data_IF_887565886591
#
_entry.id   IF_887565886591
#
_cell.length_a   1.000
_cell.length_b   1.000
_cell.length_c   1.000
_cell.angle_alpha   90.00
_cell.angle_beta   90.00
_cell.angle_gamma   90.00
#
_symmetry.space_group_name_H-M   'P 1'
#
loop_
_entity.id
_entity.type
_entity.pdbx_description
1 polymer ?
#
# COMPACT_ATOMS: atom_id res chain seq x y z
N UNK A 1 -12.11 49.99 71.17
CA UNK A 1 -13.30 49.64 70.36
C UNK A 1 -12.90 48.85 69.03
N UNK A 2 -12.82 47.44 69.26
CA UNK A 2 -13.77 46.45 68.07
C UNK A 2 -12.83 45.85 67.48
N UNK A 3 -11.78 44.48 68.02
CA UNK A 3 -11.93 43.57 66.63
C UNK A 3 -12.77 43.41 65.68
N UNK A 4 -11.33 42.65 64.34
CA UNK A 4 -11.97 41.31 63.36
C UNK A 4 -12.25 42.29 62.58
N UNK A 5 -12.11 41.17 61.16
CA UNK A 5 -11.80 39.94 60.85
C UNK A 5 -11.00 39.83 60.09
N UNK A 6 -9.56 39.32 60.16
CA UNK A 6 -9.00 37.91 59.32
C UNK A 6 -9.53 36.86 59.86
N UNK A 7 -10.01 36.03 58.31
CA UNK A 7 -10.00 34.94 58.26
C UNK A 7 -11.60 34.51 56.98
N UNK A 8 -11.23 34.51 55.66
CA UNK A 8 -12.26 33.67 54.75
C UNK A 8 -11.26 33.15 52.82
N UNK A 9 -9.95 33.07 52.87
CA UNK A 9 -9.75 33.06 51.92
C UNK A 9 -8.94 31.84 51.70
N UNK A 10 -8.23 31.25 52.28
CA UNK A 10 -7.75 30.18 52.80
C UNK A 10 -8.41 28.70 52.49
N UNK A 11 -9.62 28.45 52.81
CA UNK A 11 -10.62 27.26 52.43
C UNK A 11 -11.19 27.15 51.43
N UNK A 12 -11.55 27.74 50.43
CA UNK A 12 -11.94 27.94 49.14
C UNK A 12 -10.99 27.37 48.40
N UNK A 13 -9.73 27.66 48.51
CA UNK A 13 -8.26 27.20 47.51
C UNK A 13 -8.09 25.78 47.29
N UNK A 14 -8.18 25.49 48.81
CA UNK A 14 -7.98 23.91 48.65
C UNK A 14 -9.19 23.16 48.29
N UNK A 15 -10.48 23.40 48.23
CA UNK A 15 -11.78 22.87 47.66
C UNK A 15 -11.27 22.98 46.46
N UNK A 16 -11.03 24.09 45.49
CA UNK A 16 -10.73 23.97 44.04
C UNK A 16 -9.49 23.47 43.57
N UNK A 17 -8.41 23.46 44.46
CA UNK A 17 -7.14 22.53 44.02
C UNK A 17 -7.33 20.93 43.81
N UNK A 18 -8.40 20.47 44.94
CA UNK A 18 -8.91 18.83 45.18
C UNK A 18 -10.00 19.11 43.56
N UNK A 19 -11.08 19.90 43.49
CA UNK A 19 -11.90 19.43 42.05
C UNK A 19 -10.90 19.73 40.51
N UNK A 20 -9.64 20.76 40.51
CA UNK A 20 -9.12 21.02 39.36
C UNK A 20 -7.98 19.33 39.40
N UNK A 21 -7.72 18.46 40.38
CA UNK A 21 -7.11 17.14 40.78
C UNK A 21 -8.00 16.31 40.31
N UNK A 22 -9.18 15.97 40.70
CA UNK A 22 -9.85 15.26 40.53
C UNK A 22 -10.43 15.13 38.89
N UNK A 23 -10.76 16.52 38.40
CA UNK A 23 -11.03 16.81 36.83
C UNK A 23 -9.48 16.34 36.11
N UNK A 24 -8.23 16.44 36.35
CA UNK A 24 -7.41 16.14 36.04
C UNK A 24 -7.33 14.64 35.97
N UNK A 25 -7.28 14.18 37.04
CA UNK A 25 -7.28 12.56 36.76
C UNK A 25 -8.55 11.59 36.11
N UNK A 26 -9.74 12.88 36.06
CA UNK A 26 -10.95 12.19 35.27
C UNK A 26 -10.63 12.22 33.75
N UNK A 27 -10.25 13.67 33.54
CA UNK A 27 -9.47 13.44 32.10
C UNK A 27 -8.45 12.62 31.72
N UNK A 28 -7.56 12.41 31.88
CA UNK A 28 -6.51 11.64 31.81
C UNK A 28 -7.13 10.32 31.51
N UNK A 29 -8.28 9.24 32.54
CA UNK A 29 -8.38 8.11 32.27
C UNK A 29 -9.98 8.19 31.56
N UNK A 30 -10.31 9.37 30.96
CA UNK A 30 -10.59 9.12 30.10
C UNK A 30 -10.05 9.48 28.78
N UNK A 31 -9.05 10.06 28.76
CA UNK A 31 -7.73 10.24 27.73
C UNK A 31 -7.46 8.74 27.19
N UNK A 32 -7.02 8.03 28.26
CA UNK A 32 -6.39 6.61 28.37
C UNK A 32 -7.48 5.67 28.00
N UNK A 33 -8.77 5.67 27.68
CA UNK A 33 -10.14 5.26 27.43
C UNK A 33 -10.17 5.45 25.97
N UNK A 34 -10.04 6.48 25.61
CA UNK A 34 -10.19 7.09 24.51
C UNK A 34 -9.40 6.85 23.05
N UNK A 35 -7.84 6.27 24.07
CA UNK A 35 -6.50 6.14 23.20
C UNK A 35 -7.01 4.82 23.28
N UNK A 36 -7.12 3.73 23.85
CA UNK A 36 -7.71 2.32 23.75
C UNK A 36 -8.22 2.13 23.01
N UNK A 37 -9.70 2.71 22.53
CA UNK A 37 -10.55 2.92 21.71
C UNK A 37 -10.45 2.99 20.39
N UNK A 38 -9.20 4.31 20.18
CA UNK A 38 -8.79 4.55 18.81
C UNK A 38 -7.64 3.38 18.72
N UNK A 39 -7.39 2.54 19.42
CA UNK A 39 -6.35 1.53 19.01
C UNK A 39 -6.80 0.45 18.23
N UNK A 40 -7.88 0.04 19.15
CA UNK A 40 -8.59 -0.89 18.72
C UNK A 40 -9.81 -0.53 17.21
N UNK A 41 -9.66 0.70 17.53
CA UNK A 41 -10.42 1.04 15.77
C UNK A 41 -9.11 0.97 14.59
N UNK A 42 -8.17 1.47 14.86
CA UNK A 42 -6.77 1.17 14.49
C UNK A 42 -6.41 -0.51 13.90
N UNK A 43 -6.79 -1.45 15.01
CA UNK A 43 -6.65 -2.97 14.77
C UNK A 43 -7.30 -3.17 13.80
N UNK A 44 -8.92 -2.60 13.95
CA UNK A 44 -9.99 -3.26 12.58
C UNK A 44 -9.82 -2.79 11.50
N UNK A 45 -9.14 -1.46 10.96
CA UNK A 45 -8.94 -0.79 9.63
C UNK A 45 -7.40 -1.46 9.57
N UNK A 46 -6.54 -2.04 9.91
CA UNK A 46 -5.22 -2.33 9.60
C UNK A 46 -5.72 -4.28 9.27
N UNK A 47 -6.70 -4.55 10.29
CA UNK A 47 -6.93 -6.13 9.48
C UNK A 47 -7.79 -5.68 8.60
N UNK A 48 -8.83 -5.01 8.19
CA UNK A 48 -9.25 -4.57 6.98
C UNK A 48 -8.98 -4.91 5.81
N UNK A 49 -7.40 -3.64 5.83
CA UNK A 49 -6.42 -3.23 4.41
C UNK A 49 -5.73 -4.63 4.64
N UNK A 50 -5.50 -5.46 5.51
CA UNK A 50 -4.22 -6.42 5.57
C UNK A 50 -5.32 -7.57 4.89
N UNK A 51 -6.40 -7.60 5.04
CA UNK A 51 -7.53 -9.01 4.45
C UNK A 51 -7.65 -8.46 2.64
N UNK A 52 -7.59 -7.17 2.54
CA UNK A 52 -7.87 -6.71 1.30
C UNK A 52 -6.07 -7.01 0.39
N UNK A 53 -5.30 -6.77 1.06
CA UNK A 53 -3.90 -7.41 0.42
C UNK A 53 -3.98 -8.50 0.39
N UNK A 54 -4.49 -9.47 0.95
CA UNK A 54 -4.41 -11.33 1.29
C UNK A 54 -5.56 -11.79 -0.13
N UNK A 55 -6.20 -10.85 -0.30
CA UNK A 55 -7.36 -10.92 -1.47
C UNK A 55 -6.95 -11.16 -2.84
N UNK A 56 -6.19 -9.77 -2.89
CA UNK A 56 -5.72 -9.21 -3.57
C UNK A 56 -3.93 -10.07 -4.30
N UNK A 57 -3.22 -10.59 -2.94
CA UNK A 57 -2.40 -11.75 -3.54
C UNK A 57 -2.78 -13.20 -3.80
N UNK A 58 -3.94 -13.22 -3.69
CA UNK A 58 -4.37 -14.35 -4.29
C UNK A 58 -4.80 -14.59 -5.40
N UNK A 59 -5.87 -13.19 -6.13
CA UNK A 59 -6.16 -13.24 -6.78
C UNK A 59 -4.95 -13.51 -7.83
N UNK A 60 -3.92 -13.01 -7.98
CA UNK A 60 -2.68 -12.68 -8.62
C UNK A 60 -2.18 -14.06 -8.89
N UNK A 61 -1.35 -14.74 -7.47
CA UNK A 61 -1.29 -15.74 -7.59
C UNK A 61 -2.29 -17.00 -8.46
N UNK A 62 -3.63 -16.93 -8.72
CA UNK A 62 -4.83 -17.20 -9.49
C UNK A 62 -4.35 -17.35 -10.97
N UNK A 63 -3.72 -15.86 -11.34
CA UNK A 63 -3.69 -15.62 -12.51
C UNK A 63 -2.46 -15.97 -13.19
N UNK A 64 -1.50 -15.70 -11.83
CA UNK A 64 -0.29 -16.04 -12.60
C UNK A 64 0.01 -17.86 -12.87
N UNK A 65 -0.32 -18.67 -12.08
CA UNK A 65 -1.04 -19.91 -12.59
C UNK A 65 -1.50 -19.87 -13.63
N UNK A 66 -2.58 -19.56 -14.27
CA UNK A 66 -3.15 -19.34 -15.29
C UNK A 66 -2.50 -18.56 -16.16
N UNK A 67 -1.91 -17.92 -16.58
CA UNK A 67 -0.78 -17.44 -17.42
C UNK A 67 0.29 -18.53 -17.53
N UNK A 68 0.98 -19.37 -16.50
CA UNK A 68 1.90 -20.17 -16.40
C UNK A 68 1.01 -21.70 -17.48
N UNK A 69 -0.14 -22.04 -17.40
CA UNK A 69 -1.08 -22.93 -18.00
C UNK A 69 -0.96 -22.51 -19.55
N UNK A 70 -1.51 -21.10 -20.06
CA UNK A 70 -1.98 -20.78 -20.96
C UNK A 70 -0.36 -20.85 -22.00
N UNK A 71 0.83 -20.16 -21.14
CA UNK A 71 2.08 -20.43 -21.92
C UNK A 71 2.56 -21.59 -21.68
N UNK A 72 1.94 -22.76 -21.27
CA UNK A 72 2.70 -24.10 -21.29
C UNK A 72 2.84 -24.78 -22.75
N UNK A 73 4.20 -25.10 -22.54
CA UNK A 73 5.27 -25.69 -23.95
C UNK A 73 4.05 -26.81 -24.63
N UNK A 74 3.35 -27.90 -23.89
CA UNK A 74 1.82 -28.49 -24.28
C UNK A 74 1.01 -27.88 -24.46
N UNK A 75 0.43 -26.70 -24.29
CA UNK A 75 -0.47 -26.26 -25.11
C UNK A 75 -0.30 -25.25 -25.83
N UNK A 76 0.67 -24.79 -25.94
CA UNK A 76 1.18 -23.92 -27.12
C UNK A 76 1.43 -24.73 -28.36
N UNK A 77 2.26 -25.61 -28.11
CA UNK A 77 2.28 -27.35 -29.65
C UNK A 77 0.74 -27.95 -29.36
N UNK A 78 -0.24 -28.00 -28.59
CA UNK A 78 -1.20 -28.63 -28.79
C UNK A 78 -1.96 -27.62 -30.07
N UNK A 79 -2.09 -26.22 -29.49
CA UNK A 79 -2.79 -25.32 -30.28
C UNK A 79 -2.25 -25.36 -31.29
N UNK A 80 -1.29 -24.70 -31.64
CA UNK A 80 -0.42 -24.99 -32.99
C UNK A 80 -0.33 -26.54 -33.85
N UNK A 81 -0.62 -27.10 -33.53
CA UNK A 81 -1.00 -28.41 -34.08
C UNK A 81 -2.34 -28.57 -34.61
N UNK A 82 -3.17 -28.50 -33.81
CA UNK A 82 -4.67 -28.45 -33.99
C UNK A 82 -5.49 -27.57 -34.79
N UNK A 83 -5.24 -25.94 -34.54
CA UNK A 83 -5.95 -25.11 -34.55
C UNK A 83 -4.97 -24.36 -35.96
N UNK A 84 -3.54 -24.04 -36.15
CA UNK A 84 -3.14 -23.85 -36.72
C UNK A 84 -2.14 -24.33 -37.80
N UNK A 85 -2.76 -26.05 -37.67
CA UNK A 85 -2.66 -27.00 -38.36
C UNK A 85 -0.73 -27.32 -38.42
N UNK A 86 -0.24 -26.54 -37.80
CA UNK A 86 1.79 -26.96 -37.65
C UNK A 86 2.03 -28.01 -37.00
N UNK A 87 2.65 -29.08 -38.21
CA UNK A 87 2.85 -30.08 -38.15
C UNK A 87 4.64 -30.25 -37.80
N UNK A 88 5.14 -31.21 -37.23
CA UNK A 88 6.42 -31.19 -36.97
C UNK A 88 6.99 -31.31 -38.12
N UNK A 89 8.30 -30.43 -38.28
CA UNK A 89 8.58 -30.24 -39.64
C UNK A 89 10.02 -30.62 -39.69
N UNK A 90 10.38 -31.59 -40.43
CA UNK A 90 11.03 -32.71 -40.83
C UNK A 90 12.85 -31.78 -40.79
N UNK A 91 12.74 -30.80 -41.93
CA UNK A 91 13.80 -29.98 -42.23
C UNK A 91 13.51 -28.24 -41.14
N UNK A 92 13.93 -28.53 -40.13
CA UNK A 92 14.17 -27.27 -39.26
C UNK A 92 15.40 -26.60 -40.13
N UNK A 93 14.91 -25.53 -40.99
CA UNK A 93 16.17 -24.34 -41.34
C UNK A 93 16.38 -22.95 -40.74
N UNK A 94 17.36 -22.93 -39.74
CA UNK A 94 17.72 -22.10 -38.66
C UNK A 94 18.25 -20.70 -39.27
N UNK A 95 17.60 -19.72 -40.16
CA UNK A 95 18.15 -18.52 -40.46
C UNK A 95 18.61 -17.63 -39.45
N UNK A 96 19.76 -17.20 -39.10
CA UNK A 96 20.52 -16.42 -38.37
C UNK A 96 20.28 -14.70 -39.37
N UNK A 97 19.52 -14.13 -38.75
CA UNK A 97 19.58 -12.59 -39.43
C UNK A 97 20.57 -12.17 -38.82
N UNK A 98 21.48 -11.40 -39.41
CA UNK A 98 22.21 -10.52 -38.95
C UNK A 98 21.27 -9.10 -38.39
N UNK A 99 22.04 -9.02 -37.47
CA UNK A 99 21.21 -7.68 -36.22
C UNK A 99 20.92 -6.20 -36.98
N UNK A 100 21.89 -6.11 -38.08
CA UNK A 100 21.32 -5.07 -38.96
C UNK A 100 20.48 -5.28 -39.77
N UNK A 101 20.12 -6.37 -40.20
CA UNK A 101 18.94 -6.49 -40.96
C UNK A 101 17.04 -6.18 -40.68
N UNK A 102 16.85 -6.42 -38.87
CA UNK A 102 15.59 -6.38 -38.45
C UNK A 102 15.46 -4.80 -37.95
N UNK A 103 14.54 -3.87 -38.82
CA UNK A 103 13.89 -2.89 -38.66
C UNK A 103 12.96 -3.22 -37.26
N UNK A 104 12.84 -3.76 -36.49
CA UNK A 104 12.20 -3.80 -34.93
C UNK A 104 11.27 -2.31 -35.16
N UNK A 105 10.32 -2.42 -34.83
CA UNK A 105 9.49 -0.91 -34.83
C UNK A 105 9.47 -0.45 -33.19
N UNK A 106 10.27 0.45 -33.31
CA UNK A 106 11.00 1.27 -32.64
C UNK A 106 9.62 1.98 -31.62
N UNK A 107 8.75 1.67 -30.67
CA UNK A 107 7.78 2.31 -30.28
C UNK A 107 8.85 3.89 -29.84
N UNK A 108 8.62 4.79 -30.28
CA UNK A 108 9.40 5.98 -29.88
C UNK A 108 8.87 6.55 -28.67
N UNK A 109 9.06 6.27 -27.41
CA UNK A 109 8.73 6.52 -26.35
C UNK A 109 9.08 8.28 -26.30
N UNK A 110 8.44 8.99 -26.61
CA UNK A 110 8.72 10.45 -26.48
C UNK A 110 8.55 10.25 -24.57
N UNK A 111 9.80 10.28 -24.67
CA UNK A 111 10.41 11.04 -22.91
C UNK A 111 9.87 12.67 -23.40
N UNK A 112 8.66 13.06 -22.81
CA UNK A 112 8.18 14.44 -22.17
C UNK A 112 8.84 14.63 -21.52
N UNK A 113 9.61 15.67 -21.86
CA UNK A 113 10.64 16.62 -20.69
C UNK A 113 9.65 16.77 -19.59
N UNK A 114 10.09 16.22 -18.37
CA UNK A 114 9.57 16.30 -17.00
C UNK A 114 10.14 17.97 -17.02
N UNK A 115 9.36 18.65 -17.38
CA UNK A 115 9.40 20.29 -16.42
C UNK A 115 8.20 20.22 -15.92
N UNK A 116 7.52 20.11 -15.06
CA UNK A 116 6.22 20.14 -14.62
C UNK A 116 6.07 20.40 -13.34
N UNK A 117 6.22 20.99 -12.57
CA UNK A 117 5.84 21.73 -11.40
C UNK A 117 5.20 20.72 -10.05
N UNK A 118 4.35 20.07 -10.54
CA UNK A 118 3.10 18.97 -10.55
C UNK A 118 3.44 17.57 -10.07
N UNK A 119 4.83 17.05 -10.40
CA UNK A 119 5.15 15.40 -10.56
C UNK A 119 5.77 15.49 -9.01
N UNK A 120 6.49 17.12 -8.60
CA UNK A 120 6.56 17.04 -7.18
C UNK A 120 5.91 16.85 -5.76
N UNK A 121 4.71 16.81 -6.13
CA UNK A 121 3.72 16.28 -5.45
C UNK A 121 3.07 14.78 -4.80
N UNK A 122 3.81 13.96 -5.86
CA UNK A 122 3.25 12.37 -5.58
C UNK A 122 4.15 12.01 -4.04
N UNK A 123 3.35 11.93 -3.05
CA UNK A 123 4.40 11.07 -2.02
C UNK A 123 4.31 9.37 -2.46
N UNK A 124 3.93 8.91 -3.68
CA UNK A 124 3.98 7.77 -3.92
C UNK A 124 4.93 7.15 -5.15
N UNK A 125 5.73 7.88 -5.49
CA UNK A 125 6.86 6.80 -6.73
C UNK A 125 7.43 6.42 -5.99
N UNK A 126 6.87 5.21 -5.08
CA UNK A 126 8.14 4.02 -5.15
C UNK A 126 9.08 3.88 -5.54
N UNK A 127 10.57 4.06 -5.23
CA UNK A 127 11.21 3.77 -5.95
C UNK A 127 12.04 2.45 -5.61
N UNK A 128 11.63 1.11 -6.45
CA UNK A 128 12.02 0.04 -6.56
C UNK A 128 13.17 0.26 -7.16
N UNK A 129 14.45 0.62 -6.68
CA UNK A 129 15.91 0.51 -6.84
C UNK A 129 16.15 -1.53 -7.07
N UNK A 130 15.86 -2.56 -7.89
CA UNK A 130 16.51 -3.44 -8.53
C UNK A 130 17.83 -3.19 -8.61
N UNK A 131 18.74 -3.14 -7.55
CA UNK A 131 19.84 -3.41 -8.09
C UNK A 131 20.61 -4.61 -9.00
N UNK A 132 20.84 -5.13 -9.88
CA UNK A 132 21.52 -6.18 -10.67
C UNK A 132 22.83 -6.29 -10.02
#
# INVERSE_FOLDING_TARGET
MRYKEHKHESETKHSSLFVISFLCVFLCAAALGTLRLYGLYLEHRISETARRIDLCKEENLVLSRRYAQLLSPARVYNYARRDLGMNNAENIKVIKLDERSVRLAQVKEETVEKGGFIENLNPFVKQAHAKN
#
